data_IF_899435431539
#
_entry.id   IF_899435431539
#
_cell.length_a   1.000
_cell.length_b   1.000
_cell.length_c   1.000
_cell.angle_alpha   90.00
_cell.angle_beta   90.00
_cell.angle_gamma   90.00
#
_symmetry.space_group_name_H-M   'P 1'
#
loop_
_entity.id
_entity.type
_entity.pdbx_description
1 polymer ?
#
# COMPACT_ATOMS: atom_id res chain seq x y z
N UNK A 1 0.23 -2.80 25.20
CA UNK A 1 0.35 -1.99 25.40
C UNK A 1 -0.05 -1.25 23.97
N UNK A 2 -1.10 -0.78 23.10
CA UNK A 2 -1.46 -0.76 22.08
C UNK A 2 -1.48 0.49 21.65
N UNK A 3 -0.79 0.53 20.16
CA UNK A 3 -0.05 1.89 19.66
C UNK A 3 -0.76 2.61 19.20
N UNK A 4 -1.79 3.13 19.61
CA UNK A 4 -2.87 4.13 19.78
C UNK A 4 -2.08 5.41 19.29
N UNK A 5 -0.70 5.71 19.35
CA UNK A 5 -0.12 7.09 19.12
C UNK A 5 0.66 7.17 18.16
N UNK A 6 0.50 6.34 17.67
CA UNK A 6 1.70 6.58 16.51
C UNK A 6 1.56 7.44 15.22
N UNK A 7 -0.01 7.26 14.62
CA UNK A 7 -0.70 8.10 13.36
C UNK A 7 -0.86 9.62 14.16
N UNK A 8 -1.68 9.51 15.49
CA UNK A 8 -1.86 10.54 16.01
C UNK A 8 -0.30 11.79 16.35
N UNK A 9 0.49 10.84 16.30
CA UNK A 9 2.25 11.76 16.59
C UNK A 9 2.46 12.24 15.15
N UNK A 10 2.20 11.78 14.11
CA UNK A 10 2.49 11.87 12.75
C UNK A 10 1.97 13.36 12.05
N UNK A 11 0.43 13.01 12.79
CA UNK A 11 -0.65 14.19 12.28
C UNK A 11 -0.58 15.40 13.38
N UNK A 12 0.26 15.74 14.61
CA UNK A 12 0.07 16.56 15.58
C UNK A 12 1.89 17.22 14.78
N UNK A 13 2.83 16.91 14.47
CA UNK A 13 4.33 16.98 13.57
C UNK A 13 3.95 17.52 12.74
N UNK A 14 3.11 16.97 11.96
CA UNK A 14 2.21 17.84 10.92
C UNK A 14 1.91 19.32 10.90
N UNK A 15 0.39 19.15 12.06
CA UNK A 15 -0.01 20.18 12.34
C UNK A 15 0.90 21.44 12.68
N UNK A 16 1.96 21.04 13.75
CA UNK A 16 3.05 21.60 14.35
C UNK A 16 3.75 22.39 13.01
N UNK A 17 4.23 21.74 12.20
CA UNK A 17 4.76 22.33 10.95
C UNK A 17 3.92 23.74 10.07
N UNK A 18 2.92 23.63 9.97
CA UNK A 18 2.04 24.60 9.74
C UNK A 18 1.60 25.99 10.96
N UNK A 19 1.92 25.48 12.22
CA UNK A 19 1.76 26.41 13.51
C UNK A 19 0.56 25.98 13.97
N UNK A 20 -0.02 24.96 13.56
CA UNK A 20 -1.75 24.64 14.30
C UNK A 20 -1.25 23.99 15.51
N UNK A 21 -2.66 24.59 16.28
CA UNK A 21 -3.05 23.40 17.63
C UNK A 21 -2.36 21.83 17.52
N UNK A 22 -2.53 21.13 18.41
CA UNK A 22 -2.55 19.85 18.40
C UNK A 22 -3.48 19.43 18.42
N UNK A 23 -4.29 17.70 18.05
CA UNK A 23 -4.69 17.15 18.43
C UNK A 23 -4.78 16.23 19.72
N UNK A 24 -5.49 15.98 20.62
CA UNK A 24 -5.38 15.09 21.66
C UNK A 24 -5.63 13.87 21.37
N UNK A 25 -6.67 13.04 20.51
CA UNK A 25 -7.28 11.75 20.38
C UNK A 25 -7.24 11.78 18.96
N UNK A 26 -7.87 10.95 17.74
CA UNK A 26 -8.16 10.90 16.78
C UNK A 26 -9.25 11.04 16.49
N UNK A 27 -9.87 10.33 17.62
CA UNK A 27 -11.56 10.55 17.69
C UNK A 27 -12.58 11.52 18.81
N UNK A 28 -11.66 12.37 19.10
CA UNK A 28 -11.85 13.65 19.34
C UNK A 28 -13.08 14.50 18.73
N UNK A 29 -14.23 14.84 19.15
CA UNK A 29 -14.91 16.07 18.96
C UNK A 29 -14.80 17.17 18.54
N UNK A 30 -13.78 17.07 17.88
CA UNK A 30 -13.17 18.59 17.59
C UNK A 30 -13.12 19.14 16.13
N UNK A 31 -13.68 20.21 15.27
CA UNK A 31 -13.37 20.53 14.47
C UNK A 31 -12.45 19.98 13.92
N UNK A 32 -10.93 20.29 13.94
CA UNK A 32 -9.63 20.42 13.73
C UNK A 32 -9.60 19.24 13.52
N UNK A 33 -9.70 17.77 14.22
CA UNK A 33 -9.91 16.41 13.95
C UNK A 33 -10.96 16.19 13.33
N UNK A 34 -11.52 16.64 13.15
CA UNK A 34 -12.44 16.26 11.69
C UNK A 34 -12.34 16.47 10.26
N UNK A 35 -11.23 17.47 10.37
CA UNK A 35 -10.77 17.88 8.87
C UNK A 35 -9.25 16.88 8.98
N UNK A 36 -8.81 17.18 9.82
CA UNK A 36 -7.32 16.65 9.76
C UNK A 36 -7.29 15.21 9.28
N UNK A 37 -8.02 14.54 10.26
CA UNK A 37 -7.82 13.29 10.23
C UNK A 37 -8.37 12.20 9.19
N UNK A 38 -9.29 12.45 8.44
CA UNK A 38 -9.66 11.85 7.25
C UNK A 38 -8.96 12.12 6.17
N UNK A 39 -8.46 13.56 6.19
CA UNK A 39 -7.35 13.92 4.98
C UNK A 39 -6.11 13.22 4.98
N UNK A 40 -5.48 12.75 6.26
CA UNK A 40 -4.71 12.24 6.57
C UNK A 40 -4.86 10.69 5.77
N UNK A 41 -5.70 10.45 6.33
CA UNK A 41 -5.83 8.88 6.12
C UNK A 41 -6.03 8.37 4.60
N UNK A 42 -7.23 9.42 4.02
CA UNK A 42 -7.22 9.76 2.94
C UNK A 42 -5.42 9.85 1.76
N UNK A 43 -4.69 10.42 2.04
CA UNK A 43 -3.64 10.84 1.55
C UNK A 43 -2.20 9.35 1.60
N UNK A 44 -2.69 8.93 2.88
CA UNK A 44 -1.55 8.11 3.26
C UNK A 44 -1.83 6.61 2.81
N UNK A 45 -3.27 6.73 2.58
CA UNK A 45 -3.78 5.35 1.50
C UNK A 45 -3.38 5.65 0.05
N UNK A 46 -3.56 6.86 -0.31
CA UNK A 46 -3.00 7.09 -1.69
C UNK A 46 -1.11 6.84 -2.03
N UNK A 47 -0.80 7.56 -0.74
CA UNK A 47 0.99 7.54 -0.68
C UNK A 47 1.43 5.79 -0.99
N UNK A 48 0.59 4.89 0.08
CA UNK A 48 1.05 3.56 0.20
C UNK A 48 0.65 2.95 -1.34
N UNK A 49 -0.38 3.05 -1.66
CA UNK A 49 -0.62 2.75 -2.97
C UNK A 49 0.02 2.60 -4.41
N UNK A 50 0.60 4.04 -4.24
CA UNK A 50 1.67 4.57 -5.28
C UNK A 50 2.91 4.01 -5.42
N UNK A 51 3.24 3.24 -4.78
CA UNK A 51 4.42 2.26 -4.73
C UNK A 51 4.60 1.65 -3.94
N UNK A 52 5.97 0.63 -4.16
CA UNK A 52 5.68 -1.11 -3.66
C UNK A 52 6.38 -0.90 -2.46
N UNK A 53 6.32 0.05 -1.67
CA UNK A 53 6.71 -0.03 -0.36
C UNK A 53 7.28 -1.32 -0.04
N UNK A 54 8.41 -1.66 0.81
CA UNK A 54 9.03 -2.63 1.68
C UNK A 54 8.09 -2.99 2.64
N UNK A 55 7.81 -2.23 3.64
CA UNK A 55 7.03 -2.17 4.69
C UNK A 55 5.82 -2.54 4.49
N UNK A 56 5.53 -2.14 3.68
CA UNK A 56 3.47 -2.45 3.30
C UNK A 56 3.42 -3.72 2.84
N UNK A 57 4.45 -4.46 2.38
CA UNK A 57 3.78 -5.46 1.95
C UNK A 57 3.74 -6.47 2.78
N UNK A 58 2.21 -7.43 2.85
CA UNK A 58 2.07 -8.55 3.45
C UNK A 58 1.66 -10.00 2.63
N UNK A 59 2.49 -10.91 2.94
CA UNK A 59 1.54 -12.11 2.21
C UNK A 59 0.87 -12.52 3.27
N UNK A 60 -0.47 -13.39 2.17
CA UNK A 60 -1.43 -14.11 2.65
C UNK A 60 -1.46 -15.26 2.38
N UNK A 61 -1.82 -16.38 2.94
CA UNK A 61 -2.40 -17.58 2.09
C UNK A 61 -3.96 -17.30 1.89
N UNK A 62 -4.54 -17.76 0.81
CA UNK A 62 -6.02 -17.45 0.75
C UNK A 62 -6.57 -18.50 1.30
N UNK A 63 -8.04 -18.15 1.58
CA UNK A 63 -8.97 -19.62 2.14
C UNK A 63 -9.78 -19.72 0.82
N UNK A 64 -9.57 -20.42 0.14
CA UNK A 64 -10.72 -21.46 -0.76
C UNK A 64 -12.11 -21.46 -0.16
N UNK A 65 -13.36 -20.97 -1.08
CA UNK A 65 -14.71 -20.26 -0.58
C UNK A 65 -15.30 -20.99 -1.41
N UNK A 66 -16.42 -21.52 -0.63
CA UNK A 66 -17.44 -22.18 -0.48
C UNK A 66 -18.07 -22.53 -1.90
N UNK A 67 -17.45 -23.85 -2.50
CA UNK A 67 -18.35 -23.82 -3.81
C UNK A 67 -20.39 -24.12 -4.10
N UNK A 68 -20.68 -23.39 -3.35
CA UNK A 68 -22.20 -23.41 -3.28
C UNK A 68 -22.68 -22.80 -4.41
N UNK A 69 -24.11 -22.70 -5.07
CA UNK A 69 -24.60 -22.33 -5.78
C UNK A 69 -24.90 -20.32 -5.89
N UNK A 70 -25.19 -20.38 -4.56
CA UNK A 70 -25.23 -18.86 -3.71
C UNK A 70 -23.26 -18.24 -4.54
N UNK A 71 -22.30 -18.79 -4.46
CA UNK A 71 -21.62 -17.45 -4.96
C UNK A 71 -21.14 -18.43 -6.38
N UNK A 72 -22.15 -18.33 -7.13
CA UNK A 72 -22.24 -18.64 -8.99
C UNK A 72 -21.43 -20.02 -8.95
N UNK A 73 -21.06 -20.48 -8.67
CA UNK A 73 -20.90 -22.32 -8.66
C UNK A 73 -21.67 -23.18 -9.19
N UNK A 74 -21.31 -23.47 -10.52
CA UNK A 74 -22.06 -24.57 -11.16
C UNK A 74 -21.52 -26.08 -10.63
N UNK A 75 -22.05 -26.84 -9.98
CA UNK A 75 -22.06 -28.04 -9.38
C UNK A 75 -21.39 -29.20 -10.43
N UNK A 76 -22.42 -29.11 -11.53
CA UNK A 76 -22.28 -29.92 -12.30
C UNK A 76 -20.89 -29.96 -13.34
N UNK A 77 -20.78 -28.85 -13.79
CA UNK A 77 -19.29 -28.65 -14.65
C UNK A 77 -17.98 -28.72 -13.32
N UNK A 78 -18.16 -28.58 -12.49
CA UNK A 78 -17.44 -28.01 -11.73
C UNK A 78 -16.74 -26.83 -11.23
N UNK A 79 -17.08 -26.11 -11.63
CA UNK A 79 -16.33 -24.39 -12.17
C UNK A 79 -17.72 -23.35 -11.57
N UNK A 80 -17.02 -22.10 -11.47
CA UNK A 80 -17.40 -20.69 -11.12
C UNK A 80 -17.85 -20.49 -12.73
N UNK A 81 -19.19 -19.71 -12.63
CA UNK A 81 -19.85 -19.06 -13.96
C UNK A 81 -18.80 -18.23 -14.33
N UNK A 82 -17.70 -18.51 -14.39
CA UNK A 82 -16.41 -17.49 -15.27
C UNK A 82 -15.53 -18.45 -15.56
N UNK A 83 -16.13 -19.66 -15.49
CA UNK A 83 -14.76 -20.64 -16.09
C UNK A 83 -13.66 -21.36 -14.92
N UNK A 84 -13.16 -20.94 -14.02
CA UNK A 84 -12.50 -21.22 -13.08
C UNK A 84 -12.77 -22.25 -12.07
N UNK A 85 -12.01 -23.07 -11.32
CA UNK A 85 -12.44 -24.13 -10.31
C UNK A 85 -12.15 -23.60 -9.50
N UNK A 86 -11.82 -22.30 -8.76
CA UNK A 86 -11.27 -22.46 -7.21
C UNK A 86 -11.61 -20.57 -7.27
N UNK A 87 -12.34 -19.98 -6.36
CA UNK A 87 -12.53 -18.91 -6.10
C UNK A 87 -11.65 -18.54 -4.88
N UNK A 88 -11.13 -17.59 -4.08
CA UNK A 88 -11.14 -17.39 -3.26
C UNK A 88 -10.89 -15.85 -2.61
N UNK A 89 -11.50 -15.89 -1.85
CA UNK A 89 -11.63 -14.13 -0.77
C UNK A 89 -10.09 -13.29 -0.77
N UNK A 90 -10.26 -12.28 -1.43
CA UNK A 90 -9.04 -11.22 -0.93
C UNK A 90 -8.93 -10.64 0.36
N UNK A 91 -7.86 -10.53 1.45
CA UNK A 91 -8.08 -10.34 2.64
C UNK A 91 -8.63 -8.75 2.87
N UNK A 92 -9.34 -8.34 3.10
CA UNK A 92 -10.02 -7.04 3.79
C UNK A 92 -8.88 -6.26 3.99
N UNK A 93 -7.90 -6.09 4.83
CA UNK A 93 -7.43 -5.13 5.00
C UNK A 93 -6.22 -4.57 4.03
N UNK A 94 -6.43 -4.99 2.91
CA UNK A 94 -6.04 -4.83 1.04
C UNK A 94 -5.85 -3.31 0.91
N UNK A 95 -4.90 -2.54 0.39
CA UNK A 95 -4.88 -1.23 -0.08
C UNK A 95 -5.06 -1.91 -2.00
N UNK A 96 -5.86 -1.88 -2.28
CA UNK A 96 -5.85 -2.15 -3.87
C UNK A 96 -5.97 -3.56 -4.49
N UNK A 97 -5.94 -3.50 -5.59
CA UNK A 97 -5.09 -5.03 -5.92
C UNK A 97 -3.97 -5.88 -5.17
N UNK A 98 -3.90 -6.79 -5.27
CA UNK A 98 -2.55 -7.64 -4.93
C UNK A 98 -1.80 -7.33 -5.75
N UNK A 99 -0.12 -6.62 -5.14
CA UNK A 99 0.31 -6.86 -6.05
C UNK A 99 1.19 -8.24 -6.83
N UNK A 100 1.05 -9.19 -5.86
CA UNK A 100 1.60 -11.05 -6.58
C UNK A 100 0.57 -11.70 -5.99
N UNK A 101 0.46 -12.34 -7.04
CA UNK A 101 -0.58 -13.88 -6.57
C UNK A 101 0.72 -15.11 -6.75
N UNK A 102 0.83 -15.95 -5.92
CA UNK A 102 1.76 -16.45 -5.88
C UNK A 102 1.06 -17.90 -5.53
N UNK A 103 1.97 -19.05 -6.30
CA UNK A 103 1.52 -20.58 -6.47
C UNK A 103 2.65 -21.04 -5.35
N UNK A 104 4.02 -20.73 -4.47
CA UNK A 104 4.64 -21.30 -3.47
C UNK A 104 5.12 -19.75 -3.16
N UNK A 105 4.66 -19.53 -1.85
CA UNK A 105 5.33 -18.53 -0.73
C UNK A 105 6.82 -18.75 -0.99
N UNK A 106 7.26 -19.81 -0.76
CA UNK A 106 9.03 -19.85 -0.79
C UNK A 106 9.47 -19.73 -2.01
N UNK A 107 8.88 -19.61 -3.40
CA UNK A 107 9.40 -19.29 -4.97
C UNK A 107 8.24 -18.20 -5.36
N UNK A 108 9.28 -16.72 -4.54
CA UNK A 108 8.77 -15.46 -4.84
C UNK A 108 8.65 -15.54 -5.96
N UNK A 109 10.27 -15.89 -6.73
CA UNK A 109 10.32 -15.32 -8.68
C UNK A 109 9.50 -16.05 -9.10
N UNK A 110 8.66 -17.33 -8.98
CA UNK A 110 7.56 -17.76 -9.57
C UNK A 110 6.09 -17.63 -9.11
N UNK A 111 5.31 -15.88 -9.99
CA UNK A 111 4.09 -16.09 -9.52
C UNK A 111 3.14 -17.29 -10.41
N UNK A 112 2.04 -17.02 -9.83
CA UNK A 112 0.96 -17.22 -10.58
C UNK A 112 0.64 -16.40 -11.28
N UNK A 113 0.65 -16.59 -12.54
CA UNK A 113 0.03 -15.74 -14.03
C UNK A 113 -1.27 -16.28 -14.58
N UNK A 114 -1.99 -16.96 -14.36
CA UNK A 114 -3.35 -17.55 -14.34
C UNK A 114 -3.78 -17.70 -13.51
N UNK A 115 -4.99 -16.57 -13.31
CA UNK A 115 -5.88 -15.49 -12.67
C UNK A 115 -6.70 -15.03 -12.79
N UNK A 116 -7.92 -15.05 -12.06
CA UNK A 116 -9.03 -14.02 -12.71
C UNK A 116 -9.09 -12.91 -11.51
N UNK A 117 -9.08 -12.00 -11.18
CA UNK A 117 -9.62 -11.22 -10.12
C UNK A 117 -10.80 -10.63 -10.18
N UNK A 118 -11.92 -10.04 -9.75
CA UNK A 118 -13.34 -9.99 -9.97
C UNK A 118 -13.82 -9.50 -8.96
N UNK A 119 -14.74 -8.38 -8.64
CA UNK A 119 -15.34 -7.98 -7.07
C UNK A 119 -14.74 -8.34 -5.71
N UNK A 120 -13.30 -7.97 -5.93
CA UNK A 120 -12.97 -8.57 -4.46
C UNK A 120 -12.44 -10.51 -4.22
N UNK A 121 -12.49 -11.00 -5.46
CA UNK A 121 -12.14 -12.22 -5.20
C UNK A 121 -11.33 -12.55 -6.30
N UNK A 122 -10.50 -13.28 -5.99
CA UNK A 122 -9.11 -13.82 -6.92
C UNK A 122 -9.87 -15.54 -7.35
N UNK A 123 -9.57 -15.90 -9.17
CA UNK A 123 -10.03 -17.52 -9.04
C UNK A 123 -8.79 -17.86 -10.04
N UNK A 124 -8.67 -19.04 -9.47
CA UNK A 124 -7.71 -19.37 -10.14
C UNK A 124 -8.00 -21.17 -10.26
N UNK A 125 -7.37 -22.50 -11.14
CA UNK A 125 -7.39 -23.60 -10.99
C UNK A 125 -6.72 -24.56 -10.25
N UNK A 126 -5.86 -23.79 -9.06
CA UNK A 126 -4.91 -24.19 -7.94
C UNK A 126 -5.87 -24.36 -6.88
N UNK A 127 -5.92 -25.19 -5.67
CA UNK A 127 -6.36 -25.26 -4.25
C UNK A 127 -6.14 -24.70 -3.26
N UNK A 128 -4.14 -24.27 -3.61
CA UNK A 128 -3.77 -23.31 -2.87
C UNK A 128 -2.96 -22.04 -3.42
N UNK A 129 -3.37 -20.64 -2.88
CA UNK A 129 -2.72 -19.79 -3.60
C UNK A 129 -2.76 -18.54 -2.50
N UNK A 130 -1.32 -17.33 -2.74
CA UNK A 130 -0.89 -17.01 -1.54
C UNK A 130 -1.18 -15.54 -2.65
N UNK A 131 -1.15 -14.41 -2.01
CA UNK A 131 -1.25 -13.35 -2.27
C UNK A 131 -0.81 -12.36 -1.45
N UNK A 132 0.23 -11.58 -2.34
CA UNK A 132 1.09 -10.11 -1.24
C UNK A 132 0.08 -9.07 -2.09
N UNK A 133 -0.37 -8.03 -0.57
CA UNK A 133 -0.88 -7.08 -0.70
C UNK A 133 -0.23 -6.20 -0.13
N UNK A 134 -0.58 -4.72 -0.42
CA UNK A 134 -0.42 -3.56 0.57
C UNK A 134 -1.14 -3.54 1.29
N UNK A 135 -0.53 -3.19 2.83
CA UNK A 135 -1.54 -3.03 4.30
C UNK A 135 -1.11 -1.75 4.47
N UNK A 136 -2.41 -1.09 5.22
CA UNK A 136 -1.76 0.19 6.06
C UNK A 136 -0.71 -0.37 7.18
N UNK A 137 0.35 -0.50 7.29
CA UNK A 137 0.83 -0.75 8.72
C UNK A 137 1.03 0.14 9.51
N UNK A 138 1.07 -0.41 11.38
CA UNK A 138 1.95 0.86 11.72
C UNK A 138 2.81 1.77 11.67
N UNK A 139 2.97 2.70 12.07
CA UNK A 139 3.60 4.23 11.48
C UNK A 139 5.26 3.77 12.34
N UNK A 140 5.77 2.83 13.37
CA UNK A 140 6.81 2.10 14.34
C UNK A 140 7.44 1.37 12.73
N UNK A 141 7.11 0.71 12.05
CA UNK A 141 7.92 -0.32 11.17
C UNK A 141 8.05 1.00 9.52
N UNK A 142 7.53 1.89 9.83
CA UNK A 142 7.68 2.95 8.35
C UNK A 142 9.41 3.57 8.31
N UNK A 143 9.81 3.66 7.46
CA UNK A 143 11.66 4.47 6.71
C UNK A 143 10.93 5.69 7.98
N UNK A 144 12.11 5.92 8.23
CA UNK A 144 11.88 7.16 8.45
C UNK A 144 12.04 8.87 7.48
N UNK A 145 12.68 8.13 6.67
CA UNK A 145 12.50 8.91 5.76
C UNK A 145 11.04 9.07 4.69
N UNK A 146 10.08 7.93 5.00
CA UNK A 146 8.92 7.84 4.13
C UNK A 146 8.36 8.67 5.90
N UNK A 147 8.39 8.38 6.57
CA UNK A 147 7.48 9.04 7.80
C UNK A 147 7.79 10.82 7.83
N UNK A 148 9.05 11.27 7.60
CA UNK A 148 9.11 12.97 7.52
C UNK A 148 8.96 13.01 5.80
N UNK A 149 8.05 12.34 4.88
CA UNK A 149 7.93 12.71 3.70
C UNK A 149 6.02 12.95 4.26
N UNK A 150 5.41 11.88 4.72
CA UNK A 150 4.38 11.70 5.14
C UNK A 150 3.90 13.12 6.15
N UNK A 151 4.43 13.25 6.82
CA UNK A 151 4.17 14.20 8.06
C UNK A 151 4.19 16.06 6.60
N UNK A 152 5.19 16.32 6.03
CA UNK A 152 5.46 16.73 5.15
C UNK A 152 4.09 17.08 3.97
N UNK A 153 3.85 16.31 3.55
CA UNK A 153 2.59 15.77 2.44
C UNK A 153 0.82 16.30 3.39
N UNK A 154 1.20 16.06 4.69
CA UNK A 154 0.06 16.20 5.53
C UNK A 154 0.13 17.60 5.44
N UNK A 155 0.83 18.08 6.12
CA UNK A 155 1.17 19.39 6.21
C UNK A 155 0.47 20.37 5.45
N UNK A 156 0.93 19.76 3.91
CA UNK A 156 0.42 21.09 2.95
C UNK A 156 -0.82 20.55 2.71
N UNK A 157 -1.10 19.75 2.64
CA UNK A 157 -3.07 19.24 2.29
C UNK A 157 -3.83 19.64 3.77
N UNK A 158 -3.33 19.74 5.27
CA UNK A 158 -3.54 20.44 6.17
C UNK A 158 -3.35 21.97 6.41
N UNK A 159 -2.97 22.84 5.02
CA UNK A 159 -2.74 24.53 4.97
C UNK A 159 -3.80 24.92 4.68
N UNK A 160 -4.27 24.57 3.58
CA UNK A 160 -5.75 25.37 3.42
C UNK A 160 -7.04 25.17 4.41
N UNK A 161 -7.20 23.89 5.30
CA UNK A 161 -8.20 23.84 6.06
C UNK A 161 -8.53 24.67 6.77
N UNK A 162 -6.91 24.31 7.42
CA UNK A 162 -6.53 25.07 9.05
C UNK A 162 -6.37 26.86 9.20
N UNK A 163 -5.04 26.61 8.26
CA UNK A 163 -4.50 28.10 8.19
C UNK A 163 -5.24 29.14 7.14
N UNK A 164 -5.36 28.67 6.17
CA UNK A 164 -6.47 29.10 5.12
C UNK A 164 -5.40 29.94 3.92
N UNK A 165 -3.83 29.38 4.20
CA UNK A 165 -2.38 29.75 3.82
C UNK A 165 -2.26 28.64 2.43
N UNK A 166 -2.86 28.92 1.33
CA UNK A 166 -2.34 28.27 0.24
C UNK A 166 -0.85 28.84 -0.84
N UNK A 167 -0.65 29.90 -0.17
CA UNK A 167 1.03 30.38 -0.75
C UNK A 167 1.89 28.97 0.63
N UNK A 168 1.58 28.69 2.17
CA UNK A 168 1.99 27.73 2.46
C UNK A 168 1.97 26.14 2.26
N UNK A 169 0.65 26.63 1.88
CA UNK A 169 0.48 24.97 0.79
C UNK A 169 1.42 24.60 -0.34
N UNK A 170 1.35 25.50 -1.14
CA UNK A 170 2.54 25.42 -2.35
C UNK A 170 3.96 25.28 -2.14
N UNK A 171 4.10 25.84 -0.71
CA UNK A 171 5.53 26.03 -0.54
C UNK A 171 6.05 24.28 0.45
N UNK A 172 5.12 23.94 0.62
CA UNK A 172 5.28 22.41 1.52
C UNK A 172 5.32 21.69 1.00
N UNK A 173 3.93 21.95 -0.47
CA UNK A 173 4.46 20.58 -1.08
C UNK A 173 5.25 20.62 -2.33
N UNK A 174 6.24 21.23 -2.74
CA UNK A 174 6.95 21.53 -3.53
C UNK A 174 8.32 20.40 -2.70
N UNK A 175 8.52 20.85 -1.45
CA UNK A 175 9.57 20.46 -0.35
C UNK A 175 9.14 18.49 -0.43
N UNK A 176 7.82 18.23 -0.20
CA UNK A 176 7.33 17.27 0.25
C UNK A 176 7.25 16.16 -1.25
N UNK A 177 6.65 16.45 -2.04
CA UNK A 177 6.55 15.66 -3.01
C UNK A 177 7.31 16.26 -4.87
N UNK A 178 8.43 17.12 -4.75
CA UNK A 178 8.65 17.96 -5.62
C UNK A 178 7.69 18.93 -6.98
N UNK A 179 8.90 19.64 -7.67
CA UNK A 179 8.16 20.21 -8.42
C UNK A 179 6.64 19.41 -9.31
N UNK A 180 5.73 20.82 -10.02
CA UNK A 180 5.30 19.61 -10.58
C UNK A 180 5.46 18.85 -12.10
N UNK A 181 6.77 19.41 -12.85
CA UNK A 181 7.60 18.34 -13.85
C UNK A 181 7.97 16.86 -13.10
N UNK A 182 8.53 17.00 -12.05
CA UNK A 182 8.88 15.56 -11.33
C UNK A 182 7.02 14.95 -11.12
N UNK A 183 5.91 15.41 -11.61
CA UNK A 183 5.35 14.73 -11.29
C UNK A 183 4.67 13.84 -10.10
N UNK A 184 5.09 14.74 -8.65
CA UNK A 184 4.93 13.88 -7.81
C UNK A 184 5.67 12.28 -6.82
N UNK A 185 6.83 12.55 -7.91
CA UNK A 185 8.06 11.83 -7.60
C UNK A 185 9.49 12.81 -6.98
N UNK A 186 9.24 13.25 -7.23
CA UNK A 186 10.52 14.28 -6.47
C UNK A 186 10.48 14.50 -4.94
N UNK A 187 10.76 15.54 -4.41
CA UNK A 187 10.95 16.18 -3.23
C UNK A 187 11.46 14.81 -2.35
N UNK A 188 10.78 14.73 -1.13
CA UNK A 188 11.57 13.64 -0.19
C UNK A 188 10.63 13.09 -0.42
N UNK A 189 8.98 12.40 -0.99
CA UNK A 189 8.25 11.07 -1.10
C UNK A 189 9.73 10.51 -2.43
N UNK A 190 10.28 11.05 -3.45
CA UNK A 190 10.89 10.54 -4.37
C UNK A 190 12.13 9.90 -3.62
N UNK A 191 12.61 11.16 -2.68
CA UNK A 191 14.23 10.33 -1.73
C UNK A 191 13.88 8.87 -1.36
N UNK A 192 12.59 9.31 -0.88
CA UNK A 192 11.86 8.04 0.00
C UNK A 192 12.20 6.48 -0.08
N UNK A 193 11.21 6.65 -1.53
CA UNK A 193 11.28 5.80 -2.65
C UNK A 193 12.40 5.24 -3.05
N UNK A 194 13.09 6.23 -3.73
CA UNK A 194 14.75 5.22 -3.96
C UNK A 194 15.30 5.00 -2.75
N UNK A 195 15.51 5.35 -1.93
CA UNK A 195 15.85 4.83 -0.45
C UNK A 195 15.36 3.74 -0.19
N UNK A 196 13.94 3.09 -0.06
CA UNK A 196 13.47 2.14 0.12
C UNK A 196 13.74 1.03 -1.12
N UNK A 197 13.86 1.69 -2.47
CA UNK A 197 13.90 0.50 -3.83
C UNK A 197 15.39 0.19 -3.18
N UNK A 198 16.60 0.47 -2.75
CA UNK A 198 17.39 0.51 -2.85
C UNK A 198 17.68 -0.93 -1.44
N UNK A 199 17.16 -0.72 -0.36
CA UNK A 199 17.35 -1.24 0.60
C UNK A 199 16.26 -2.49 0.22
N UNK A 200 15.18 -2.45 -0.47
CA UNK A 200 14.46 -3.90 -1.17
C UNK A 200 14.82 -4.66 -1.84
N UNK A 201 16.50 -4.80 -1.87
CA UNK A 201 16.96 -5.72 -3.11
C UNK A 201 16.74 -6.99 -2.67
N UNK A 202 15.43 -7.78 -3.16
CA UNK A 202 15.43 -8.78 -3.52
C UNK A 202 16.77 -9.84 -3.68
N UNK A 203 17.30 -11.00 -3.53
CA UNK A 203 18.01 -11.51 -3.50
C UNK A 203 18.48 -11.45 -5.04
N UNK A 204 19.46 -11.29 -5.65
CA UNK A 204 20.36 -10.95 -6.93
C UNK A 204 19.51 -12.08 -8.13
N UNK A 205 19.79 -11.56 -8.92
CA UNK A 205 18.93 -12.06 -10.42
C UNK A 205 20.14 -13.74 -10.19
N UNK A 206 19.45 -14.84 -10.21
CA UNK A 206 19.82 -16.38 -10.38
C UNK A 206 20.79 -16.20 -11.30
N UNK A 207 21.49 -16.63 -10.79
CA UNK A 207 23.20 -17.40 -11.60
C UNK A 207 22.98 -18.10 -13.07
N UNK A 208 21.56 -18.88 -13.32
CA UNK A 208 21.50 -19.13 -14.82
C UNK A 208 19.95 -18.30 -15.10
N UNK A 209 21.23 -17.50 -15.88
CA UNK A 209 20.39 -16.96 -16.90
C UNK A 209 20.76 -17.93 -18.16
N UNK A 210 19.81 -18.08 -18.78
CA UNK A 210 19.18 -19.21 -20.00
C UNK A 210 19.91 -18.66 -21.15
N UNK A 211 20.42 -17.27 -21.45
CA UNK A 211 21.41 -16.46 -22.24
C UNK A 211 22.73 -16.73 -22.36
N UNK A 212 23.17 -16.63 -20.68
CA UNK A 212 24.58 -17.09 -20.33
C UNK A 212 24.91 -18.45 -20.40
N UNK A 213 24.27 -19.37 -19.97
CA UNK A 213 23.96 -20.81 -19.62
C UNK A 213 24.56 -21.86 -21.42
N UNK A 214 23.52 -20.88 -22.39
CA UNK A 214 23.47 -21.02 -23.63
C UNK A 214 24.99 -20.95 -24.31
N UNK A 215 25.59 -20.26 -23.83
CA UNK A 215 27.03 -19.20 -24.31
C UNK A 215 28.35 -20.21 -23.97
N UNK A 216 27.91 -21.19 -22.81
CA UNK A 216 29.19 -21.83 -22.14
C UNK A 216 28.97 -23.65 -22.58
N UNK A 217 27.90 -23.90 -22.98
CA UNK A 217 27.66 -25.21 -24.31
C UNK A 217 28.00 -25.18 -25.53
#
# INVERSE_FOLDING_TARGET
MTDDNNHLKVINNALGRIGAGKIMAEDEDTELAGQVVPVYYSRLKAVLAMHEWSFAGKTYKLDAVAKTAENDYDAAAQIFNNGWRFAFELPSPRLGLPRKVLRDPRNPRDPLREFLIESGWLYADRDAVWAVVTVMPDPQVWDPQFTLAIEQIAAADFAIPVTHDAALDAKIRVIAEGTPEEQGRGGLIGRAMASDAAKSRTATAQWHDPLTDARLS
#
